data_IF_405156765085
#
_entry.id   IF_405156765085
#
_cell.length_a   1.000
_cell.length_b   1.000
_cell.length_c   1.000
_cell.angle_alpha   90.00
_cell.angle_beta   90.00
_cell.angle_gamma   90.00
#
_symmetry.space_group_name_H-M   'P 1'
#
loop_
_entity.id
_entity.type
_entity.pdbx_description
1 polymer ?
#
# COMPACT_ATOMS: atom_id res chain seq x y z
N UNK A 1 -9.70 -38.77 24.42
CA UNK A 1 -8.47 -38.48 23.60
C UNK A 1 -8.09 -37.34 23.43
N UNK A 2 -7.61 -36.66 24.04
CA UNK A 2 -7.39 -34.98 23.71
C UNK A 2 -6.08 -34.74 23.50
N UNK A 3 -6.10 -34.65 21.96
CA UNK A 3 -4.38 -33.93 21.41
C UNK A 3 -4.30 -32.18 21.61
N UNK A 4 -3.89 -31.44 22.79
CA UNK A 4 -3.70 -30.33 22.64
C UNK A 4 -2.49 -30.23 21.75
N UNK A 5 -2.89 -29.07 21.22
CA UNK A 5 -1.25 -28.26 20.18
C UNK A 5 -0.88 -27.02 21.07
N UNK A 6 0.36 -27.59 21.62
CA UNK A 6 0.98 -26.34 21.85
C UNK A 6 1.73 -25.41 20.89
N UNK A 7 0.80 -23.69 20.91
CA UNK A 7 0.92 -22.67 20.63
C UNK A 7 2.55 -22.34 21.31
N UNK A 8 3.62 -22.04 20.38
CA UNK A 8 4.55 -21.48 20.70
C UNK A 8 4.35 -20.03 20.32
N UNK A 9 3.77 -19.52 21.75
CA UNK A 9 4.04 -17.94 22.11
C UNK A 9 5.06 -17.30 21.80
N UNK A 10 5.26 -16.62 20.62
CA UNK A 10 6.67 -15.50 20.45
C UNK A 10 6.35 -14.04 20.53
N UNK A 11 6.43 -13.60 21.59
CA UNK A 11 6.24 -12.30 21.66
C UNK A 11 7.71 -11.16 21.23
N UNK A 12 7.45 -10.55 20.46
CA UNK A 12 8.65 -9.86 20.03
C UNK A 12 8.29 -8.14 20.43
N UNK A 13 8.28 -7.62 21.71
CA UNK A 13 8.49 -6.03 21.63
C UNK A 13 9.93 -5.48 22.00
N UNK A 14 10.20 -5.10 20.68
CA UNK A 14 11.79 -4.44 20.44
C UNK A 14 11.78 -3.83 19.40
N UNK A 15 11.67 -2.36 19.61
CA UNK A 15 12.08 -1.26 18.46
C UNK A 15 13.51 -1.52 18.02
N UNK A 16 13.80 -2.10 16.90
CA UNK A 16 14.92 -2.07 16.06
C UNK A 16 14.94 -1.70 14.81
N UNK A 17 14.40 -0.51 14.13
CA UNK A 17 15.11 0.25 12.58
C UNK A 17 16.22 -1.30 12.16
N UNK A 18 15.23 -2.21 11.52
CA UNK A 18 16.37 -2.84 10.74
C UNK A 18 16.15 -2.21 9.10
N UNK A 19 17.11 -1.85 8.53
CA UNK A 19 17.34 -1.33 7.50
C UNK A 19 16.96 -2.92 6.84
N UNK A 20 16.28 -3.34 5.98
CA UNK A 20 16.21 -4.41 4.94
C UNK A 20 16.71 -4.27 4.03
N UNK A 21 17.81 -5.16 4.12
CA UNK A 21 18.87 -5.74 3.14
C UNK A 21 18.80 -7.39 3.89
N UNK A 22 18.74 -7.97 2.76
CA UNK A 22 18.48 -9.31 3.04
C UNK A 22 19.95 -10.20 3.06
N UNK A 23 20.25 -11.38 3.90
CA UNK A 23 21.69 -11.80 4.07
C UNK A 23 21.78 -12.26 2.40
N UNK A 24 23.05 -12.88 2.47
CA UNK A 24 23.30 -13.16 0.92
C UNK A 24 22.78 -14.81 0.90
N UNK A 25 22.48 -15.14 0.21
CA UNK A 25 22.18 -16.59 -0.05
C UNK A 25 23.55 -17.09 -1.07
N UNK A 26 23.84 -18.40 -1.14
CA UNK A 26 24.92 -18.84 -1.85
C UNK A 26 24.67 -19.65 -2.80
N UNK A 27 24.69 -19.48 -4.55
CA UNK A 27 24.69 -20.19 -5.42
C UNK A 27 25.05 -21.62 -4.95
N UNK A 28 24.71 -22.71 -4.71
CA UNK A 28 24.91 -24.10 -5.02
C UNK A 28 24.81 -24.45 -6.74
N UNK A 29 25.74 -24.74 -7.02
CA UNK A 29 26.21 -25.01 -8.67
C UNK A 29 25.81 -26.86 -8.82
N UNK A 30 25.89 -27.83 -7.59
CA UNK A 30 25.04 -28.60 -7.01
C UNK A 30 23.45 -28.52 -6.79
N UNK A 31 22.84 -28.79 -7.83
CA UNK A 31 21.67 -29.57 -7.62
C UNK A 31 21.35 -30.52 -7.23
N UNK A 32 21.06 -30.89 -5.55
CA UNK A 32 21.02 -32.11 -4.91
C UNK A 32 19.36 -32.34 -4.95
N UNK A 33 18.78 -33.66 -6.22
CA UNK A 33 17.49 -33.91 -5.98
C UNK A 33 17.14 -35.10 -5.48
N UNK A 34 16.18 -34.94 -4.38
CA UNK A 34 15.86 -35.95 -3.34
C UNK A 34 14.42 -36.10 -3.51
N UNK A 35 14.21 -37.36 -4.51
CA UNK A 35 12.82 -37.45 -4.75
C UNK A 35 11.77 -38.36 -3.49
N UNK A 36 10.56 -37.07 -3.31
CA UNK A 36 9.82 -37.43 -2.62
C UNK A 36 8.51 -38.41 -3.41
N UNK A 37 7.91 -39.00 -2.75
CA UNK A 37 6.93 -39.31 -3.10
C UNK A 37 5.28 -38.81 -3.42
N UNK A 38 4.82 -38.10 -4.28
CA UNK A 38 3.09 -37.55 -3.82
C UNK A 38 2.40 -37.74 -5.00
N UNK A 39 1.25 -38.11 -4.39
CA UNK A 39 0.27 -38.55 -5.27
C UNK A 39 -0.74 -37.16 -5.63
N UNK A 40 -0.35 -37.27 -6.65
CA UNK A 40 -1.17 -36.07 -7.84
C UNK A 40 -2.52 -36.52 -8.28
N UNK A 41 -3.75 -35.84 -7.75
CA UNK A 41 -4.88 -36.63 -8.15
C UNK A 41 -5.28 -34.87 -9.80
N UNK A 42 -5.44 -36.05 -10.37
CA UNK A 42 -5.75 -35.22 -11.76
C UNK A 42 -7.03 -34.80 -12.04
N UNK A 43 -7.83 -33.37 -11.90
CA UNK A 43 -8.45 -32.55 -13.05
C UNK A 43 -8.48 -32.08 -13.85
N UNK A 44 -8.62 -32.71 -15.12
CA UNK A 44 -8.79 -32.09 -16.28
C UNK A 44 -10.02 -31.24 -16.30
N UNK A 45 -9.63 -29.71 -17.22
CA UNK A 45 -10.90 -29.19 -17.46
C UNK A 45 -10.19 -27.95 -18.59
N UNK A 46 -10.24 -29.02 -20.16
CA UNK A 46 -10.16 -27.75 -21.27
C UNK A 46 -10.84 -26.91 -21.23
N UNK A 47 -10.43 -25.76 -22.08
CA UNK A 47 -11.15 -24.20 -22.75
C UNK A 47 -10.57 -23.37 -22.60
N UNK A 48 -10.16 -23.55 -24.30
CA UNK A 48 -9.82 -22.49 -24.77
C UNK A 48 -10.34 -21.32 -25.66
N UNK A 49 -10.24 -20.14 -25.55
CA UNK A 49 -10.32 -19.24 -26.73
C UNK A 49 -9.53 -18.02 -26.48
N UNK A 50 -9.02 -17.27 -27.31
CA UNK A 50 -8.26 -15.68 -27.45
C UNK A 50 -9.26 -14.78 -28.10
N UNK A 51 -8.67 -13.67 -27.61
CA UNK A 51 -8.76 -12.47 -28.60
C UNK A 51 -7.66 -11.42 -28.45
N UNK A 52 -7.58 -11.10 -29.51
CA UNK A 52 -6.19 -10.15 -29.38
C UNK A 52 -6.19 -8.79 -29.74
N UNK A 53 -5.58 -7.63 -28.96
CA UNK A 53 -4.67 -6.72 -29.33
C UNK A 53 -5.70 -5.33 -29.63
N UNK A 54 -5.99 -3.89 -28.97
CA UNK A 54 -5.23 -2.99 -29.76
C UNK A 54 -5.03 -2.15 -28.84
N UNK A 55 -3.62 -1.73 -28.63
CA UNK A 55 -3.28 -0.16 -28.04
C UNK A 55 -3.88 0.81 -28.71
N UNK A 56 -4.26 1.92 -27.43
CA UNK A 56 -4.33 3.55 -27.99
C UNK A 56 -4.23 4.43 -26.98
N UNK A 57 -3.23 5.50 -27.13
CA UNK A 57 -2.78 6.56 -26.41
C UNK A 57 -4.12 7.33 -26.54
N UNK A 58 -4.66 7.81 -25.62
CA UNK A 58 -5.89 9.28 -25.77
C UNK A 58 -5.29 10.02 -24.58
N UNK A 59 -5.06 10.98 -24.92
CA UNK A 59 -4.88 12.02 -24.00
C UNK A 59 -6.45 12.84 -24.22
N UNK A 60 -7.25 12.53 -22.77
CA UNK A 60 -8.65 13.44 -23.32
C UNK A 60 -8.70 14.62 -22.15
N UNK A 61 -8.68 16.08 -22.49
CA UNK A 61 -8.82 17.24 -22.02
C UNK A 61 -10.37 17.41 -21.87
N UNK A 62 -10.70 17.30 -20.50
CA UNK A 62 -12.60 17.23 -20.34
C UNK A 62 -12.57 19.09 -20.32
N UNK A 63 -13.09 19.87 -20.95
CA UNK A 63 -13.78 21.04 -20.61
C UNK A 63 -15.12 20.57 -20.55
N UNK A 64 -15.68 21.64 -19.17
CA UNK A 64 -16.86 21.74 -18.15
C UNK A 64 -17.40 23.13 -19.03
N UNK A 65 -18.68 22.64 -19.33
CA UNK A 65 -19.69 23.54 -19.72
C UNK A 65 -20.24 24.83 -18.20
N UNK A 66 -20.42 25.98 -18.73
CA UNK A 66 -20.82 26.60 -17.06
C UNK A 66 -22.53 27.22 -17.32
N UNK A 67 -22.98 26.39 -16.33
CA UNK A 67 -24.30 27.51 -16.93
C UNK A 67 -25.08 27.82 -15.28
N UNK A 68 -24.94 29.23 -15.38
CA UNK A 68 -25.25 29.98 -14.11
C UNK A 68 -26.99 30.21 -13.70
N UNK A 69 -27.44 30.58 -12.51
CA UNK A 69 -28.53 31.02 -11.93
C UNK A 69 -27.94 31.95 -10.97
N UNK A 70 -28.64 32.87 -10.51
CA UNK A 70 -28.69 33.71 -9.62
C UNK A 70 -29.26 32.94 -8.19
N UNK A 71 -28.68 34.25 -7.08
CA UNK A 71 -29.46 34.65 -5.73
C UNK A 71 -29.06 34.12 -4.97
N UNK A 72 -28.21 34.77 -3.62
CA UNK A 72 -28.35 35.44 -2.31
C UNK A 72 -27.02 35.87 -1.62
N UNK A 73 -27.52 37.14 -1.87
CA UNK A 73 -26.24 38.21 -1.45
C UNK A 73 -25.87 37.65 -0.32
N UNK A 74 -26.19 37.19 0.81
CA UNK A 74 -26.03 37.18 2.35
C UNK A 74 -24.64 35.70 2.17
N UNK A 75 -24.50 34.75 1.30
CA UNK A 75 -23.76 33.77 1.11
C UNK A 75 -22.51 34.77 0.44
N UNK A 76 -22.74 35.35 -0.72
CA UNK A 76 -21.22 35.86 -1.64
C UNK A 76 -20.62 37.13 -0.44
N UNK A 77 -20.99 37.31 0.43
CA UNK A 77 -19.97 37.97 1.36
C UNK A 77 -19.02 36.99 2.37
N UNK A 78 -19.92 36.16 2.76
CA UNK A 78 -19.13 34.80 3.54
C UNK A 78 -17.97 34.27 2.00
N UNK A 79 -18.52 33.46 1.34
CA UNK A 79 -18.29 32.99 0.16
C UNK A 79 -17.18 33.82 -0.32
N UNK A 80 -17.10 35.08 -0.20
CA UNK A 80 -16.04 36.17 -0.75
C UNK A 80 -14.76 36.44 0.25
N UNK A 81 -15.15 36.14 1.31
CA UNK A 81 -14.23 36.92 2.41
C UNK A 81 -12.95 35.20 2.67
N UNK A 82 -13.72 33.91 2.30
CA UNK A 82 -13.74 32.26 2.88
C UNK A 82 -12.89 32.17 1.93
N UNK A 83 -13.15 32.35 0.19
CA UNK A 83 -12.51 31.78 -0.56
C UNK A 83 -11.30 32.55 -1.55
N UNK A 84 -10.63 33.54 -0.31
CA UNK A 84 -9.58 34.25 -0.95
C UNK A 84 -8.62 33.86 -0.01
N UNK A 85 -8.62 32.55 0.95
CA UNK A 85 -7.50 32.11 1.70
C UNK A 85 -7.78 30.57 2.05
N UNK A 86 -8.66 29.50 1.40
CA UNK A 86 -8.65 28.37 1.05
C UNK A 86 -7.84 27.86 0.47
N UNK A 87 -7.01 26.71 1.24
CA UNK A 87 -6.23 26.05 0.24
C UNK A 87 -6.51 25.28 -0.84
N UNK A 88 -5.74 25.23 -1.79
CA UNK A 88 -6.43 24.40 -3.34
C UNK A 88 -6.20 22.91 -2.94
N UNK A 89 -7.45 22.60 -3.68
CA UNK A 89 -7.76 20.95 -3.19
C UNK A 89 -8.77 20.05 -4.16
N UNK A 90 -8.99 18.93 -4.17
CA UNK A 90 -9.60 18.63 -5.26
C UNK A 90 -10.57 17.78 -4.29
N UNK A 91 -11.92 17.48 -4.99
CA UNK A 91 -12.97 16.68 -4.41
C UNK A 91 -13.06 15.48 -4.83
N UNK A 92 -12.85 13.96 -3.89
CA UNK A 92 -13.08 12.77 -3.86
C UNK A 92 -14.53 12.03 -3.92
N UNK A 93 -14.92 10.79 -4.66
CA UNK A 93 -15.85 10.55 -5.16
C UNK A 93 -16.46 10.40 -3.29
N UNK A 94 -16.15 10.67 -2.44
CA UNK A 94 -16.63 10.22 -1.06
C UNK A 94 -17.52 11.14 -0.12
N UNK A 95 -17.00 12.43 -0.76
CA UNK A 95 -16.94 13.79 -0.36
C UNK A 95 -16.06 13.94 -0.07
N UNK A 96 -14.90 13.67 0.16
CA UNK A 96 -13.67 13.93 0.86
C UNK A 96 -13.11 14.95 -0.09
N UNK A 97 -11.92 15.29 0.78
CA UNK A 97 -10.95 16.50 -0.14
C UNK A 97 -9.78 16.27 0.18
N UNK A 98 -8.79 16.31 -1.19
CA UNK A 98 -7.47 16.23 -1.13
C UNK A 98 -6.91 17.57 -1.72
N UNK A 99 -6.20 17.80 -0.46
CA UNK A 99 -5.25 19.31 0.17
C UNK A 99 -3.88 19.39 -1.53
N UNK A 100 -4.13 19.88 -1.96
CA UNK A 100 -2.96 19.99 -3.37
C UNK A 100 -1.50 20.37 -2.68
N UNK A 101 -0.82 19.28 -2.93
CA UNK A 101 0.63 19.89 -1.81
C UNK A 101 1.66 20.80 -2.41
N UNK A 102 1.46 21.04 -3.94
CA UNK A 102 2.41 22.24 -4.60
C UNK A 102 1.75 23.22 -4.25
N UNK A 103 0.62 23.56 -3.70
CA UNK A 103 0.10 24.95 -3.59
C UNK A 103 0.27 25.69 -2.10
N UNK A 104 0.73 24.39 -1.54
CA UNK A 104 0.93 24.64 0.34
C UNK A 104 2.14 25.75 0.46
N UNK A 105 1.18 26.88 1.36
CA UNK A 105 1.91 28.06 2.37
C UNK A 105 3.13 27.40 2.54
N UNK A 106 4.16 28.27 2.21
CA UNK A 106 5.57 27.67 2.50
C UNK A 106 5.66 28.26 4.32
N UNK A 107 4.79 29.28 4.73
CA UNK A 107 5.20 30.20 5.71
C UNK A 107 4.20 29.46 6.99
N UNK A 108 4.23 28.73 7.72
CA UNK A 108 3.74 27.74 9.01
C UNK A 108 2.42 28.66 9.35
N UNK A 109 2.55 29.86 9.53
CA UNK A 109 1.46 30.74 9.94
C UNK A 109 0.37 31.75 8.85
N UNK A 110 0.45 31.57 7.65
CA UNK A 110 0.10 31.59 6.60
C UNK A 110 -1.14 30.21 6.10
N UNK A 111 -0.36 29.00 6.88
CA UNK A 111 -1.02 28.01 6.04
C UNK A 111 -1.87 27.57 7.45
N UNK A 112 -1.76 27.96 8.76
CA UNK A 112 -2.32 27.81 10.20
C UNK A 112 -3.61 28.74 9.50
N UNK A 113 -3.47 30.17 9.11
CA UNK A 113 -4.69 30.61 8.89
C UNK A 113 -5.79 29.56 7.41
N UNK A 114 -4.96 29.55 6.59
CA UNK A 114 -5.91 29.16 5.51
C UNK A 114 -6.24 28.11 5.89
N UNK A 115 -5.44 26.50 6.52
CA UNK A 115 -6.19 25.13 6.63
C UNK A 115 -7.39 25.60 7.67
N UNK A 116 -7.36 26.82 8.94
CA UNK A 116 -8.50 26.95 9.47
C UNK A 116 -9.47 27.40 8.66
N UNK A 117 -9.30 28.57 7.79
CA UNK A 117 -10.44 28.96 6.60
C UNK A 117 -10.97 27.35 6.09
N UNK A 118 -10.22 26.92 5.55
CA UNK A 118 -10.35 25.54 4.63
C UNK A 118 -10.82 24.61 5.37
N UNK A 119 -10.93 24.85 6.64
CA UNK A 119 -11.52 23.17 7.87
C UNK A 119 -13.21 23.94 7.90
N UNK A 120 -13.48 25.34 7.88
CA UNK A 120 -14.64 25.61 8.47
C UNK A 120 -15.28 25.61 6.90
N UNK A 121 -14.49 26.02 5.49
CA UNK A 121 -15.30 26.03 4.43
C UNK A 121 -15.68 24.68 4.10
N UNK A 122 -15.19 23.64 4.10
CA UNK A 122 -15.24 22.42 3.71
C UNK A 122 -16.20 21.77 4.39
N UNK A 123 -16.47 21.82 6.03
CA UNK A 123 -17.45 21.42 6.75
C UNK A 123 -18.68 22.04 6.66
N UNK A 124 -18.81 23.65 6.20
CA UNK A 124 -20.09 24.00 5.48
C UNK A 124 -20.64 23.43 4.75
N UNK A 125 -19.80 22.79 3.41
CA UNK A 125 -19.96 22.52 2.12
C UNK A 125 -20.40 20.93 2.19
N UNK A 126 -20.16 20.18 3.61
CA UNK A 126 -20.94 19.29 4.13
C UNK A 126 -19.60 18.04 3.58
N UNK A 127 -18.33 18.60 3.47
CA UNK A 127 -17.26 17.63 3.29
C UNK A 127 -17.03 17.00 4.71
N UNK A 128 -16.63 15.25 4.37
CA UNK A 128 -16.26 14.27 5.48
C UNK A 128 -14.32 14.25 6.04
N UNK A 129 -14.04 13.40 5.06
CA UNK A 129 -12.49 13.68 5.01
C UNK A 129 -11.89 13.92 4.65
N UNK A 130 -10.42 14.92 4.96
CA UNK A 130 -9.93 15.22 4.28
C UNK A 130 -8.40 15.13 4.55
N UNK A 131 -7.60 15.12 3.63
CA UNK A 131 -6.19 14.27 3.37
C UNK A 131 -5.17 15.44 2.86
N UNK A 132 -4.44 15.14 3.83
CA UNK A 132 -3.19 16.70 3.57
C UNK A 132 -1.77 15.69 3.76
N UNK A 133 -1.32 15.30 2.55
CA UNK A 133 0.08 15.33 1.94
C UNK A 133 1.03 16.32 2.06
N UNK A 134 1.73 15.96 3.31
CA UNK A 134 3.13 17.52 3.29
C UNK A 134 4.09 16.30 3.27
N UNK A 135 5.10 16.83 1.80
CA UNK A 135 6.31 16.40 1.77
C UNK A 135 7.42 16.80 3.01
N UNK A 136 8.10 15.75 2.57
CA UNK A 136 9.63 16.03 3.67
C UNK A 136 10.00 17.17 3.85
N UNK A 137 10.21 18.69 2.86
CA UNK A 137 10.68 19.12 3.07
C UNK A 137 9.82 20.72 3.72
N UNK A 138 8.19 20.05 3.66
CA UNK A 138 7.69 20.78 4.21
C UNK A 138 6.75 20.39 5.84
N UNK A 139 7.89 19.43 6.57
CA UNK A 139 7.59 19.06 8.18
C UNK A 139 7.64 19.91 8.85
N UNK A 140 7.91 21.43 8.39
CA UNK A 140 7.38 22.25 10.10
C UNK A 140 5.66 23.03 9.90
N UNK A 141 4.84 22.13 8.66
CA UNK A 141 3.74 21.87 8.55
C UNK A 141 3.05 21.35 9.42
N UNK A 142 3.77 19.56 9.92
CA UNK A 142 3.41 19.18 10.57
C UNK A 142 2.42 19.29 11.71
N UNK A 143 3.48 19.89 13.04
CA UNK A 143 3.08 20.23 13.78
C UNK A 143 1.31 21.32 14.14
N UNK A 144 1.74 22.06 13.08
CA UNK A 144 -0.33 23.08 12.22
C UNK A 144 -0.53 22.21 12.51
N UNK A 145 -1.09 21.09 11.62
CA UNK A 145 -1.93 20.19 11.18
C UNK A 145 -2.19 19.54 12.23
N UNK A 146 -1.45 19.25 13.49
CA UNK A 146 -1.35 18.40 14.81
C UNK A 146 -2.44 18.96 15.27
N UNK A 147 -1.93 20.56 15.41
CA UNK A 147 -2.69 21.60 16.44
C UNK A 147 -4.31 21.73 15.87
N UNK A 148 -4.33 21.28 14.38
CA UNK A 148 -5.72 21.71 13.98
C UNK A 148 -5.93 20.10 13.57
N UNK A 149 -6.11 18.82 14.79
CA UNK A 149 -6.82 17.87 14.54
C UNK A 149 -6.41 16.80 13.56
N UNK A 150 -5.58 16.84 12.67
CA UNK A 150 -5.09 15.87 11.89
C UNK A 150 -4.22 14.91 12.65
N UNK A 151 -4.33 13.32 12.36
CA UNK A 151 -3.67 12.47 12.36
C UNK A 151 -2.77 12.03 11.36
N UNK A 152 -2.03 11.53 12.17
CA UNK A 152 -1.44 10.32 10.70
C UNK A 152 -1.62 9.17 10.17
N UNK A 153 -1.71 9.05 8.69
CA UNK A 153 -2.54 8.18 8.09
C UNK A 153 -1.35 6.95 7.45
N UNK A 154 -0.51 7.24 7.04
CA UNK A 154 1.12 6.88 6.65
C UNK A 154 1.91 7.74 6.30
N UNK A 155 2.82 7.09 6.00
CA UNK A 155 4.31 7.94 5.36
C UNK A 155 5.49 6.92 4.89
N UNK A 156 5.99 7.77 3.96
CA UNK A 156 6.57 7.47 2.88
C UNK A 156 7.91 7.96 3.07
N UNK A 157 8.86 7.77 2.59
CA UNK A 157 10.66 7.95 2.66
C UNK A 157 10.36 9.72 2.38
N UNK A 158 9.21 9.94 1.14
CA UNK A 158 9.64 11.51 1.00
C UNK A 158 8.22 12.60 1.09
N UNK A 159 7.49 11.97 2.25
CA UNK A 159 6.33 12.86 2.65
C UNK A 159 5.54 12.22 3.65
N UNK A 160 4.58 12.45 4.42
CA UNK A 160 3.76 11.95 5.44
C UNK A 160 2.24 12.48 4.76
N UNK A 161 1.35 11.22 5.01
CA UNK A 161 -0.14 11.54 4.66
C UNK A 161 -0.67 11.35 5.84
N UNK A 162 -1.80 13.10 6.53
CA UNK A 162 -1.99 13.07 7.17
C UNK A 162 -3.72 12.81 7.04
N UNK A 163 -4.50 12.78 8.16
CA UNK A 163 -6.03 13.08 7.73
C UNK A 163 -6.78 13.41 8.74
N UNK A 164 -8.03 13.73 8.54
CA UNK A 164 -9.17 14.30 9.26
C UNK A 164 -10.51 14.36 9.00
N UNK A 165 -11.06 13.38 9.96
CA UNK A 165 -12.64 13.27 9.24
C UNK A 165 -13.36 14.32 10.10
N UNK A 166 -14.13 15.33 9.72
CA UNK A 166 -14.94 16.98 9.64
C UNK A 166 -16.37 16.31 10.25
N UNK A 167 -16.81 15.15 9.45
CA UNK A 167 -18.50 15.15 9.20
C UNK A 167 -18.48 14.73 11.27
N UNK A 168 -19.52 14.87 11.76
CA UNK A 168 -20.14 14.36 13.23
C UNK A 168 -20.33 13.17 13.18
N UNK A 169 -20.54 12.46 12.10
CA UNK A 169 -20.93 10.90 12.05
C UNK A 169 -19.58 9.93 12.16
N UNK A 170 -19.90 8.43 12.56
CA UNK A 170 -18.53 7.35 12.62
C UNK A 170 -17.65 7.99 11.62
N UNK A 171 -16.21 7.99 11.51
CA UNK A 171 -15.31 7.73 10.57
C UNK A 171 -15.28 6.83 9.85
N UNK A 172 -15.24 7.13 8.45
CA UNK A 172 -15.13 6.08 7.49
C UNK A 172 -13.97 5.80 6.57
N UNK A 173 -12.84 6.92 7.27
CA UNK A 173 -12.01 6.84 6.66
C UNK A 173 -10.68 5.47 6.72
N UNK A 174 -10.69 4.58 5.63
CA UNK A 174 -9.63 3.25 5.67
C UNK A 174 -8.96 3.80 6.79
N UNK A 175 -8.89 2.36 7.55
CA UNK A 175 -7.21 2.08 8.01
C UNK A 175 -6.02 2.22 6.87
N UNK A 176 -4.66 2.47 7.87
CA UNK A 176 -3.97 2.45 7.59
C UNK A 176 -3.26 0.89 7.16
N UNK A 177 -2.49 0.67 6.01
CA UNK A 177 -1.92 -0.53 5.69
C UNK A 177 -1.41 -1.07 7.08
N UNK A 178 -1.88 -2.45 7.59
CA UNK A 178 -1.73 -3.18 8.74
C UNK A 178 -1.47 -4.32 8.56
N UNK A 179 -1.21 -5.11 7.42
CA UNK A 179 -0.47 -6.33 7.02
C UNK A 179 0.54 -6.15 6.22
N UNK A 180 1.77 -6.85 6.42
CA UNK A 180 2.80 -7.68 5.63
C UNK A 180 2.21 -8.62 4.70
N UNK A 181 2.54 -8.44 3.21
CA UNK A 181 2.29 -9.69 2.35
C UNK A 181 3.70 -10.03 2.37
N UNK A 182 3.36 -11.46 2.53
CA UNK A 182 4.77 -12.02 2.51
C UNK A 182 3.77 -13.56 0.91
N UNK A 183 5.16 -13.93 0.18
CA UNK A 183 4.82 -15.25 -0.48
C UNK A 183 5.48 -16.55 0.12
N UNK A 184 5.57 -17.53 -0.35
CA UNK A 184 6.02 -18.43 -0.67
C UNK A 184 5.61 -19.45 -1.68
N UNK A 185 6.87 -19.59 -2.85
CA UNK A 185 6.89 -20.02 -3.93
C UNK A 185 7.31 -22.12 -3.90
N UNK A 186 6.17 -22.31 -4.28
CA UNK A 186 5.91 -24.15 -4.51
C UNK A 186 6.57 -24.19 -5.64
N UNK A 187 7.64 -24.37 -6.56
CA UNK A 187 7.97 -24.79 -7.76
C UNK A 187 8.39 -26.16 -7.89
N UNK A 188 7.63 -26.91 -9.03
CA UNK A 188 7.70 -28.42 -9.21
C UNK A 188 8.85 -28.43 -10.41
N UNK A 189 9.45 -29.23 -10.75
CA UNK A 189 9.49 -29.58 -11.98
C UNK A 189 8.98 -30.97 -12.85
N UNK A 190 9.69 -31.16 -14.16
CA UNK A 190 9.18 -32.14 -14.72
C UNK A 190 9.19 -33.47 -14.41
N UNK A 191 10.02 -33.73 -13.19
CA UNK A 191 10.20 -34.78 -12.74
C UNK A 191 10.08 -35.00 -11.29
N UNK A 192 8.61 -33.87 -11.01
CA UNK A 192 7.90 -33.93 -9.61
C UNK A 192 8.68 -33.74 -8.42
N UNK A 193 9.77 -32.84 -8.90
CA UNK A 193 10.78 -32.58 -7.20
C UNK A 193 10.71 -31.27 -7.46
N UNK A 194 10.52 -30.82 -5.84
CA UNK A 194 10.17 -29.55 -4.94
C UNK A 194 11.26 -28.73 -5.15
N UNK A 195 11.46 -27.39 -5.66
CA UNK A 195 12.83 -26.23 -5.21
C UNK A 195 12.52 -26.13 -3.91
N UNK A 196 13.84 -26.05 -3.12
CA UNK A 196 14.07 -25.96 -1.44
C UNK A 196 15.01 -24.99 -1.55
N UNK A 197 15.40 -24.06 -0.82
CA UNK A 197 16.64 -23.53 0.04
C UNK A 197 16.78 -23.57 1.59
N UNK A 198 18.22 -23.46 1.56
CA UNK A 198 18.52 -23.07 2.56
C UNK A 198 19.50 -21.67 2.95
N UNK A 199 19.02 -21.13 4.14
CA UNK A 199 19.21 -19.91 4.45
C UNK A 199 21.03 -20.17 4.57
N UNK A 200 22.16 -19.12 4.26
CA UNK A 200 23.32 -19.41 5.34
C UNK A 200 23.09 -18.61 6.45
N UNK A 201 22.71 -17.69 6.66
CA UNK A 201 22.23 -17.09 7.92
C UNK A 201 20.76 -16.93 8.56
N UNK A 202 21.16 -18.13 9.38
CA UNK A 202 19.76 -17.95 9.94
C UNK A 202 19.82 -18.83 11.34
N UNK A 203 18.84 -18.65 12.75
CA UNK A 203 19.20 -18.67 13.85
C UNK A 203 19.63 -20.09 14.31
N UNK A 204 20.34 -20.37 15.27
CA UNK A 204 20.89 -21.94 15.50
C UNK A 204 19.84 -23.05 14.83
N UNK A 205 18.02 -22.64 15.58
CA UNK A 205 17.25 -23.41 15.42
C UNK A 205 16.65 -23.90 14.02
N UNK A 206 17.43 -23.14 13.00
CA UNK A 206 16.87 -23.34 11.42
C UNK A 206 17.99 -23.67 11.12
N UNK A 207 19.57 -23.95 11.27
CA UNK A 207 20.16 -24.53 10.56
C UNK A 207 20.02 -25.92 10.38
N UNK A 208 20.68 -26.16 8.60
CA UNK A 208 20.04 -27.44 8.07
C UNK A 208 18.62 -27.36 7.41
N UNK A 209 17.62 -26.34 7.93
CA UNK A 209 16.21 -26.85 7.69
C UNK A 209 16.07 -26.03 6.16
N UNK A 210 15.58 -26.86 5.45
CA UNK A 210 15.13 -26.83 4.30
C UNK A 210 13.64 -26.31 4.14
N UNK A 211 13.73 -25.02 3.40
CA UNK A 211 12.17 -24.15 3.24
C UNK A 211 11.91 -24.16 1.40
N UNK A 212 10.62 -23.45 1.10
CA UNK A 212 10.32 -23.28 0.30
C UNK A 212 11.11 -21.90 -0.26
N UNK A 213 11.25 -21.25 -1.40
CA UNK A 213 11.41 -19.58 -1.58
C UNK A 213 10.35 -18.92 -1.28
N UNK A 214 10.97 -17.73 -0.10
CA UNK A 214 10.09 -17.09 0.25
C UNK A 214 10.11 -15.25 0.91
N UNK A 215 9.52 -14.68 0.15
CA UNK A 215 10.00 -13.06 0.21
C UNK A 215 8.76 -12.14 0.76
N UNK A 216 9.11 -10.94 0.99
CA UNK A 216 7.47 -9.92 1.15
C UNK A 216 7.60 -9.39 -0.28
N UNK A 217 6.07 -8.93 -0.46
CA UNK A 217 5.65 -8.84 -1.97
C UNK A 217 6.05 -7.14 -1.75
N UNK A 218 6.97 -6.31 -2.63
CA UNK A 218 6.84 -4.89 -2.37
C UNK A 218 5.31 -4.07 -2.36
N UNK A 219 5.72 -2.96 -1.86
CA UNK A 219 4.48 -1.59 -2.21
C UNK A 219 4.01 -1.90 -3.64
N UNK A 220 2.85 -1.90 -4.57
CA UNK A 220 2.38 -1.12 -5.28
C UNK A 220 3.22 -2.67 -6.01
N UNK A 221 3.51 -3.95 -5.68
CA UNK A 221 3.94 -4.77 -6.25
C UNK A 221 2.64 -6.07 -6.84
N UNK A 222 2.29 -6.79 -7.90
CA UNK A 222 1.49 -7.58 -7.86
C UNK A 222 2.22 -9.10 -7.22
N UNK A 223 1.16 -9.86 -6.60
CA UNK A 223 1.78 -11.24 -5.94
C UNK A 223 2.30 -12.04 -6.74
N UNK A 224 2.25 -12.07 -8.21
CA UNK A 224 2.67 -13.54 -8.69
C UNK A 224 3.78 -12.56 -9.57
N UNK A 225 3.80 -11.21 -9.39
CA UNK A 225 5.51 -10.96 -9.96
C UNK A 225 6.48 -11.02 -8.87
N UNK A 226 6.37 -10.70 -7.77
CA UNK A 226 6.68 -10.78 -6.14
C UNK A 226 7.50 -12.30 -6.31
N UNK A 227 5.98 -13.00 -6.50
CA UNK A 227 6.32 -15.31 -6.31
C UNK A 227 8.18 -15.25 -7.60
N UNK A 228 7.61 -14.64 -8.54
CA UNK A 228 8.73 -15.21 -9.60
C UNK A 228 10.00 -14.18 -9.06
N UNK A 229 10.18 -13.00 -8.91
CA UNK A 229 11.11 -12.18 -7.86
C UNK A 229 11.86 -12.90 -7.31
N UNK A 230 10.89 -13.52 -6.05
CA UNK A 230 12.06 -13.71 -5.17
C UNK A 230 12.52 -14.96 -5.53
N UNK A 231 11.72 -15.95 -6.32
CA UNK A 231 12.55 -17.05 -6.54
C UNK A 231 13.74 -17.14 -7.41
N UNK A 232 13.88 -16.09 -8.36
CA UNK A 232 15.07 -15.59 -9.13
C UNK A 232 16.01 -14.97 -8.20
N UNK A 233 15.61 -13.82 -7.44
CA UNK A 233 16.68 -13.43 -5.81
C UNK A 233 17.41 -14.72 -5.40
N UNK A 234 16.85 -15.82 -4.76
CA UNK A 234 17.48 -16.39 -3.74
C UNK A 234 18.43 -17.74 -4.80
N UNK A 235 17.77 -18.13 -5.82
CA UNK A 235 18.22 -19.28 -6.39
C UNK A 235 18.45 -18.98 -8.24
N UNK A 236 18.10 -18.16 -8.43
CA UNK A 236 18.77 -17.58 -10.13
C UNK A 236 17.64 -18.29 -11.35
N UNK A 237 16.72 -18.93 -10.76
CA UNK A 237 16.21 -20.00 -11.60
C UNK A 237 14.86 -18.72 -12.40
N UNK A 238 14.45 -18.94 -13.68
CA UNK A 238 13.65 -18.11 -13.87
C UNK A 238 12.07 -19.51 -13.87
N UNK A 239 11.28 -18.75 -13.52
CA UNK A 239 9.80 -19.49 -13.27
C UNK A 239 8.89 -18.76 -13.80
N UNK A 240 7.27 -19.66 -14.19
CA UNK A 240 6.36 -19.24 -14.47
C UNK A 240 5.10 -19.50 -13.56
N UNK A 241 4.44 -18.38 -13.05
CA UNK A 241 3.34 -18.44 -12.46
C UNK A 241 2.30 -19.06 -12.86
N UNK A 242 1.77 -20.20 -11.94
CA UNK A 242 0.56 -20.83 -12.09
C UNK A 242 -0.66 -20.73 -11.79
N UNK A 243 -0.67 -20.83 -10.41
CA UNK A 243 -1.89 -20.23 -9.64
C UNK A 243 -1.25 -20.39 -7.73
N UNK A 244 -2.57 -18.95 -7.09
CA UNK A 244 -2.13 -19.30 -5.59
C UNK A 244 -3.02 -20.37 -4.94
N UNK A 245 -2.17 -21.20 -4.51
CA UNK A 245 -2.66 -22.47 -3.63
C UNK A 245 -3.12 -22.55 -2.67
N UNK A 246 -2.91 -21.51 -1.23
CA UNK A 246 -3.57 -20.90 -0.07
C UNK A 246 -2.98 -19.70 0.14
N UNK A 247 -3.71 -19.17 1.16
CA UNK A 247 -3.15 -17.79 2.00
C UNK A 247 -3.95 -17.68 2.94
N UNK A 248 -3.07 -16.96 3.85
CA UNK A 248 -3.51 -16.89 5.68
C UNK A 248 -3.75 -15.65 6.15
#
# INVERSE_FOLDING_TARGET
MEMTMLGSKSVYSGSDTMLLSKPPCLYSTHLLSLKGIFRRDSHLRNGKSALAASKHDLVDTYSYRINGTNGSSSNLFIDKLVNNNVLDSIDDEYEGVVVIPETLPSNPNVFASALRSSMFHWKVKGKKGVWLKLPLERSDLVPVAVKEGFEYHHAEKSYVMMTRWISDGPCLLPSNASHHVGVGSFVINDNDEVLVVQEKHCTPDLLGLWKIPTGFIHESEEIYNGAVREVKEETGIETEFVEVVAFR
#
